data_IF_694628001639
#
_entry.id   IF_694628001639
#
_cell.length_a   1.000
_cell.length_b   1.000
_cell.length_c   1.000
_cell.angle_alpha   90.00
_cell.angle_beta   90.00
_cell.angle_gamma   90.00
#
_symmetry.space_group_name_H-M   'P 1'
#
loop_
_entity.id
_entity.type
_entity.pdbx_description
1 polymer ?
#
# COMPACT_ATOMS: atom_id res chain seq x y z
N UNK A 1 1.90 -28.31 26.55
CA UNK A 1 0.65 -27.19 26.34
C UNK A 1 0.52 -27.03 25.13
N UNK A 2 0.23 -27.00 23.84
CA UNK A 2 -0.12 -26.09 22.40
C UNK A 2 -0.99 -24.80 22.93
N UNK A 3 -0.38 -23.99 22.68
CA UNK A 3 -1.57 -22.73 22.88
C UNK A 3 -2.25 -22.63 21.30
N UNK A 4 -3.71 -23.25 21.61
CA UNK A 4 -4.45 -23.02 20.75
C UNK A 4 -4.30 -21.58 19.21
N UNK A 5 -4.04 -20.84 20.54
CA UNK A 5 -4.16 -19.34 19.15
C UNK A 5 -2.51 -19.08 18.78
N UNK A 6 -1.36 -19.46 18.81
CA UNK A 6 -0.14 -19.77 18.42
C UNK A 6 -0.17 -20.39 16.90
N UNK A 7 -1.13 -21.37 17.01
CA UNK A 7 -1.49 -21.95 15.21
C UNK A 7 -2.64 -21.04 14.72
N UNK A 8 -3.75 -20.09 14.58
CA UNK A 8 -3.98 -19.86 14.59
C UNK A 8 -3.72 -18.41 13.32
N UNK A 9 -4.33 -19.27 12.23
CA UNK A 9 -3.99 -18.21 10.82
C UNK A 9 -4.96 -18.13 10.11
N UNK A 10 -4.79 -16.13 9.97
CA UNK A 10 -5.99 -15.79 9.38
C UNK A 10 -5.48 -15.08 8.43
N UNK A 11 -7.24 -14.91 7.66
CA UNK A 11 -6.63 -13.84 6.21
C UNK A 11 -6.21 -12.80 6.32
N UNK A 12 -5.48 -11.97 5.48
CA UNK A 12 -5.23 -10.31 5.26
C UNK A 12 -6.92 -9.85 4.69
N UNK A 13 -7.22 -8.80 5.24
CA UNK A 13 -7.95 -8.29 5.25
C UNK A 13 -7.86 -7.39 3.55
N UNK A 14 -6.88 -7.41 3.15
CA UNK A 14 -6.38 -6.78 1.78
C UNK A 14 -6.49 -8.71 0.90
N UNK A 15 -6.91 -8.98 0.91
CA UNK A 15 -7.68 -10.26 0.02
C UNK A 15 -8.05 -9.71 -1.09
N UNK A 16 -9.11 -8.75 -1.06
CA UNK A 16 -9.85 -7.86 -2.46
C UNK A 16 -8.47 -7.02 -3.31
N UNK A 17 -7.41 -6.98 -2.69
CA UNK A 17 -6.30 -6.37 -3.25
C UNK A 17 -5.04 -7.27 -3.95
N UNK A 18 -5.62 -8.15 -3.36
CA UNK A 18 -4.44 -9.34 -3.93
C UNK A 18 -3.30 -9.82 -2.73
N UNK A 19 -3.50 -9.48 -2.05
CA UNK A 19 -2.63 -10.10 -0.55
C UNK A 19 -3.83 -11.93 -0.47
N UNK A 20 -2.42 -12.86 -0.38
CA UNK A 20 -3.33 -14.25 -0.30
C UNK A 20 -2.36 -14.29 1.29
N UNK A 21 -1.90 -13.88 2.00
CA UNK A 21 -0.94 -13.81 3.12
C UNK A 21 -2.50 -13.92 3.85
N UNK A 22 -1.92 -15.39 5.21
CA UNK A 22 -2.63 -16.03 6.08
C UNK A 22 -1.72 -15.75 7.25
N UNK A 23 -1.25 -14.79 7.80
CA UNK A 23 0.19 -14.77 8.94
C UNK A 23 -0.81 -15.38 9.95
N UNK A 24 -0.19 -16.03 11.54
CA UNK A 24 -0.46 -16.13 12.60
C UNK A 24 -1.31 -14.93 13.27
N UNK A 25 -2.17 -15.25 14.00
CA UNK A 25 -2.83 -13.81 15.01
C UNK A 25 -2.01 -12.88 15.41
N UNK A 26 -0.51 -13.45 16.04
CA UNK A 26 0.05 -12.58 16.66
C UNK A 26 0.81 -11.47 15.80
N UNK A 27 0.93 -11.80 14.44
CA UNK A 27 1.73 -11.48 13.14
C UNK A 27 1.09 -10.63 12.44
N UNK A 28 -0.33 -10.30 12.63
CA UNK A 28 -1.12 -9.84 11.83
C UNK A 28 -0.90 -8.32 11.66
N UNK A 29 -0.59 -7.72 12.96
CA UNK A 29 -0.22 -5.77 12.72
C UNK A 29 1.37 -6.30 12.21
N UNK A 30 2.29 -6.83 12.32
CA UNK A 30 3.44 -6.85 11.67
C UNK A 30 3.03 -6.99 10.08
N UNK A 31 2.57 -7.89 9.83
CA UNK A 31 1.73 -7.73 8.49
C UNK A 31 1.22 -6.98 8.10
N UNK A 32 0.32 -6.14 8.79
CA UNK A 32 -0.58 -5.11 8.51
C UNK A 32 0.26 -3.79 7.85
N UNK A 33 1.17 -3.16 8.73
CA UNK A 33 2.35 -2.37 8.25
C UNK A 33 3.15 -2.73 7.06
N UNK A 34 3.33 -4.12 6.89
CA UNK A 34 3.85 -4.42 5.35
C UNK A 34 3.58 -4.59 4.16
N UNK A 35 2.17 -4.84 4.34
CA UNK A 35 1.48 -5.39 3.17
C UNK A 35 1.39 -4.37 2.40
N UNK A 36 2.30 -4.94 1.11
CA UNK A 36 2.46 -4.35 -0.64
C UNK A 36 0.89 -4.17 -0.88
N UNK A 37 -0.34 -4.92 -0.13
CA UNK A 37 -1.12 -5.06 -1.23
C UNK A 37 -2.49 -4.06 -0.54
N UNK A 38 -2.05 -3.12 0.64
CA UNK A 38 -2.62 -1.97 1.45
C UNK A 38 -3.19 -1.29 0.81
N UNK A 39 -4.27 -0.91 0.58
CA UNK A 39 -4.50 0.55 -0.12
C UNK A 39 -4.02 2.02 0.16
N UNK A 40 -3.53 2.54 -0.41
CA UNK A 40 -2.88 3.78 -0.63
C UNK A 40 -3.78 5.27 -0.75
N UNK A 41 -3.85 5.86 0.65
CA UNK A 41 -4.42 7.05 0.67
C UNK A 41 -3.48 8.58 -0.12
N UNK A 42 -4.81 9.23 -0.74
CA UNK A 42 -4.30 10.27 -1.70
C UNK A 42 -3.88 11.25 -0.51
N UNK A 43 -2.19 11.83 -1.28
CA UNK A 43 -2.17 12.97 -0.35
C UNK A 43 -2.81 14.04 -0.24
N UNK A 44 -3.82 14.52 -1.47
CA UNK A 44 -4.17 15.47 -1.97
C UNK A 44 -5.22 16.01 -0.74
N UNK A 45 -5.41 17.68 -0.36
CA UNK A 45 -5.20 18.27 0.75
C UNK A 45 -7.44 17.93 0.44
N UNK A 46 -7.71 17.48 1.66
CA UNK A 46 -9.29 16.86 1.86
C UNK A 46 -9.61 16.14 1.28
N UNK A 47 -8.58 15.53 0.40
CA UNK A 47 -9.01 14.60 -0.07
C UNK A 47 -9.03 12.85 0.80
N UNK A 48 -10.55 12.55 0.69
CA UNK A 48 -10.33 10.57 1.43
C UNK A 48 -10.53 9.91 0.32
N UNK A 49 -9.93 9.98 -0.65
CA UNK A 49 -9.34 8.39 -1.64
C UNK A 49 -8.90 7.93 -0.97
N UNK A 50 -8.81 6.68 -0.91
CA UNK A 50 -8.23 5.21 -0.58
C UNK A 50 -8.75 4.09 -1.63
N UNK A 51 -7.28 3.24 -1.72
CA UNK A 51 -7.27 2.67 -3.33
C UNK A 51 -6.11 2.47 -3.34
N UNK A 52 -6.55 1.14 -4.42
CA UNK A 52 -5.09 0.20 -4.65
C UNK A 52 -4.28 1.62 -5.50
N UNK A 53 -3.00 1.04 -5.61
CA UNK A 53 -2.04 1.67 -6.21
C UNK A 53 -2.55 2.73 -7.80
N UNK A 54 -2.81 1.36 -8.70
CA UNK A 54 -3.98 1.71 -9.94
C UNK A 54 -4.96 2.73 -10.01
N UNK A 55 -5.80 2.53 -8.96
CA UNK A 55 -6.70 3.27 -8.89
C UNK A 55 -5.96 4.60 -8.46
N UNK A 56 -5.29 4.68 -7.78
CA UNK A 56 -4.22 6.06 -7.28
C UNK A 56 -3.91 6.73 -8.03
N UNK A 57 -3.52 6.41 -9.07
CA UNK A 57 -2.70 6.68 -10.18
C UNK A 57 -3.64 7.75 -11.13
N UNK A 58 -4.78 6.87 -11.84
CA UNK A 58 -6.21 7.00 -12.09
C UNK A 58 -6.42 8.57 -11.60
N UNK A 59 -7.08 8.56 -10.40
CA UNK A 59 -7.27 9.28 -9.31
C UNK A 59 -6.52 10.89 -9.72
N UNK A 60 -5.41 10.78 -9.70
CA UNK A 60 -4.17 11.82 -9.72
C UNK A 60 -4.53 12.94 -11.10
N UNK A 61 -4.98 11.87 -11.91
CA UNK A 61 -5.24 12.34 -13.45
C UNK A 61 -6.47 13.20 -13.74
N UNK A 62 -7.47 12.08 -13.12
CA UNK A 62 -9.08 12.39 -13.19
C UNK A 62 -9.43 13.60 -12.17
N UNK A 63 -9.52 13.53 -10.88
CA UNK A 63 -9.94 14.67 -9.69
C UNK A 63 -9.02 15.24 -9.43
N UNK A 64 -7.40 15.26 -9.43
CA UNK A 64 -6.43 16.79 -9.67
C UNK A 64 -5.73 17.07 -10.98
N UNK A 65 -6.29 16.10 -11.48
CA UNK A 65 -5.05 16.94 -13.21
C UNK A 65 -3.51 16.70 -12.89
N UNK A 66 -3.30 16.26 -11.66
CA UNK A 66 -1.68 16.06 -11.71
C UNK A 66 -0.78 15.11 -12.45
N UNK A 67 -0.02 15.65 -12.97
CA UNK A 67 0.89 14.42 -13.78
C UNK A 67 1.43 13.67 -13.25
N UNK A 68 0.50 12.03 -13.97
CA UNK A 68 0.67 10.46 -13.83
C UNK A 68 1.76 10.42 -14.25
N UNK A 69 3.11 9.98 -14.22
CA UNK A 69 4.54 9.67 -14.32
C UNK A 69 4.44 8.10 -14.61
N UNK A 70 3.60 7.68 -15.02
CA UNK A 70 3.96 6.07 -14.61
C UNK A 70 5.45 5.82 -15.73
N UNK A 71 5.96 6.24 -16.61
CA UNK A 71 7.44 6.07 -16.94
C UNK A 71 8.72 6.24 -16.34
N UNK A 72 8.38 5.40 -14.86
CA UNK A 72 9.68 4.98 -14.60
C UNK A 72 10.24 3.91 -15.06
N UNK A 73 11.06 3.40 -16.15
CA UNK A 73 11.98 2.19 -16.52
C UNK A 73 12.40 1.87 -14.99
N UNK A 74 12.26 0.60 -14.39
CA UNK A 74 12.87 0.34 -13.34
C UNK A 74 14.46 0.20 -14.01
N UNK A 75 15.09 1.06 -13.11
CA UNK A 75 16.38 0.98 -13.46
C UNK A 75 17.13 2.48 -13.54
N UNK A 76 16.34 4.01 -13.34
CA UNK A 76 16.83 5.26 -13.45
C UNK A 76 16.57 5.62 -11.96
N UNK A 77 17.59 5.75 -11.01
CA UNK A 77 17.77 6.32 -9.60
C UNK A 77 18.10 8.05 -10.26
N UNK A 78 16.61 8.66 -10.15
CA UNK A 78 16.87 9.81 -10.08
C UNK A 78 17.29 10.50 -9.50
N UNK A 79 18.27 11.29 -9.09
CA UNK A 79 19.41 11.98 -7.91
C UNK A 79 18.52 13.14 -7.79
N UNK A 80 17.13 12.91 -6.93
CA UNK A 80 16.55 14.31 -6.78
C UNK A 80 17.18 14.87 -5.18
N UNK A 81 18.40 15.80 -5.50
CA UNK A 81 18.61 16.81 -4.70
C UNK A 81 18.20 17.40 -3.72
N UNK A 82 17.83 17.05 -2.67
CA UNK A 82 16.96 17.88 -1.30
C UNK A 82 17.19 18.99 -1.06
N UNK A 83 17.28 20.47 -1.24
CA UNK A 83 18.27 21.41 -0.70
C UNK A 83 17.46 21.01 0.89
N UNK A 84 18.21 20.66 1.85
CA UNK A 84 17.77 20.95 3.58
C UNK A 84 17.70 23.24 3.62
N UNK A 85 16.43 23.42 4.01
CA UNK A 85 16.52 24.56 4.20
C UNK A 85 16.88 24.78 6.10
#
# INVERSE_FOLDING_TARGET
MERPVESARVACPNVAYGCAARPAYYEQQAHRQLCLHAPCRCPGDACSFIGPTEALLDHFAGVHGWPCSTKVRTGEMSSVRLKDG
#
